data_IF_044111585527
#
_entry.id   IF_044111585527
#
_cell.length_a   1.000
_cell.length_b   1.000
_cell.length_c   1.000
_cell.angle_alpha   90.00
_cell.angle_beta   90.00
_cell.angle_gamma   90.00
#
_symmetry.space_group_name_H-M   'P 1'
#
loop_
_entity.id
_entity.type
_entity.pdbx_description
1 polymer ?
#
# COMPACT_ATOMS: atom_id res chain seq x y z
N UNK A 1 -1.62 18.37 -21.72
CA UNK A 1 -2.13 16.68 -21.01
C UNK A 1 -3.23 16.95 -20.51
N UNK A 2 -4.08 15.63 -20.57
CA UNK A 2 -4.92 15.26 -19.79
C UNK A 2 -4.27 14.38 -18.20
N UNK A 3 -5.27 15.13 -17.23
CA UNK A 3 -5.07 14.43 -16.11
C UNK A 3 -5.33 13.20 -15.82
N UNK A 4 -4.20 12.15 -15.94
CA UNK A 4 -5.07 10.52 -16.01
C UNK A 4 -5.62 10.77 -14.60
N UNK A 5 -6.92 9.94 -14.05
CA UNK A 5 -7.73 10.11 -12.76
C UNK A 5 -6.40 9.10 -12.15
N UNK A 6 -6.26 8.78 -10.58
CA UNK A 6 -5.81 8.03 -10.20
C UNK A 6 -7.01 7.97 -9.38
N UNK A 7 -7.08 6.45 -8.88
CA UNK A 7 -8.00 5.87 -7.59
C UNK A 7 -7.22 5.08 -6.54
N UNK A 8 -7.84 5.66 -5.20
CA UNK A 8 -7.28 4.68 -4.45
C UNK A 8 -8.37 3.68 -3.63
N UNK A 9 -7.77 2.42 -4.03
CA UNK A 9 -8.77 1.22 -3.92
C UNK A 9 -9.14 0.86 -2.97
N UNK A 10 -7.83 0.79 -2.04
CA UNK A 10 -7.58 0.29 -0.14
C UNK A 10 -6.63 1.12 0.21
N UNK A 11 -6.66 1.64 1.44
CA UNK A 11 -5.74 2.07 2.37
C UNK A 11 -5.57 1.23 3.55
N UNK A 12 -4.30 0.69 3.29
CA UNK A 12 -4.19 -0.32 4.29
C UNK A 12 -2.95 0.18 5.13
N UNK A 13 -2.66 -0.32 6.64
CA UNK A 13 -1.74 -0.29 7.75
C UNK A 13 -1.78 -1.60 9.08
N UNK A 14 -0.33 -1.69 9.49
CA UNK A 14 -0.24 -2.44 10.22
C UNK A 14 0.74 -1.94 11.52
N UNK A 15 1.00 -2.62 12.59
CA UNK A 15 1.36 -2.02 13.20
C UNK A 15 3.20 -3.16 13.57
N UNK A 16 3.24 -3.28 12.35
CA UNK A 16 4.80 -4.17 11.79
C UNK A 16 4.97 -5.50 11.07
N UNK A 17 3.29 -6.03 10.50
CA UNK A 17 2.99 -6.76 9.88
C UNK A 17 2.42 -6.83 8.90
N UNK A 18 2.85 -8.15 7.38
CA UNK A 18 2.26 -8.29 6.47
C UNK A 18 1.46 -9.68 6.80
N UNK A 19 -0.10 -9.28 6.40
CA UNK A 19 -0.69 -8.82 5.21
C UNK A 19 -0.73 -7.46 6.37
N UNK A 20 -0.72 -6.10 5.62
CA UNK A 20 -1.94 -5.01 6.06
C UNK A 20 -3.04 -5.43 6.62
N UNK A 21 -3.81 -4.23 7.11
CA UNK A 21 -5.32 -4.37 7.19
C UNK A 21 -5.92 -3.27 6.50
N UNK A 22 -7.13 -3.68 5.67
CA UNK A 22 -7.70 -2.51 5.00
C UNK A 22 -8.63 -1.28 6.14
N UNK A 23 -8.40 -0.25 5.81
CA UNK A 23 -9.06 0.77 6.65
C UNK A 23 -10.04 1.65 5.80
N UNK A 24 -10.90 2.30 6.49
CA UNK A 24 -11.73 3.18 5.77
C UNK A 24 -11.46 4.51 5.40
N UNK A 25 -9.95 5.03 6.52
CA UNK A 25 -9.56 6.28 6.11
C UNK A 25 -8.11 6.02 6.98
N UNK A 26 -7.16 6.94 6.36
CA UNK A 26 -6.09 7.00 7.66
C UNK A 26 -5.55 8.39 7.36
N UNK A 27 -4.63 9.15 8.40
CA UNK A 27 -3.56 9.98 8.43
C UNK A 27 -2.05 10.17 7.87
N UNK A 28 -2.00 10.30 6.77
CA UNK A 28 -0.41 10.31 6.44
C UNK A 28 0.25 11.78 7.04
N UNK A 29 1.27 11.11 7.64
CA UNK A 29 2.26 11.98 8.06
C UNK A 29 3.63 12.06 7.25
N UNK A 30 4.70 13.02 7.63
CA UNK A 30 6.57 12.59 7.01
C UNK A 30 6.48 11.79 7.77
N UNK A 31 6.09 11.00 8.63
CA UNK A 31 7.27 9.39 8.89
C UNK A 31 6.19 8.28 8.56
N UNK A 32 4.75 8.18 7.85
CA UNK A 32 4.13 7.81 7.05
C UNK A 32 2.70 7.35 7.57
N UNK A 33 1.65 6.25 7.37
CA UNK A 33 0.85 6.50 7.72
C UNK A 33 0.34 5.94 9.56
N UNK A 34 -0.33 6.84 9.76
CA UNK A 34 -0.68 6.61 11.40
C UNK A 34 -1.55 5.58 11.59
N UNK A 35 -0.71 4.60 12.92
CA UNK A 35 -0.75 3.44 12.92
C UNK A 35 0.00 2.30 12.52
N UNK A 36 0.67 2.61 11.13
CA UNK A 36 1.39 1.82 10.45
C UNK A 36 3.04 1.95 10.60
N UNK A 37 3.32 0.74 11.12
CA UNK A 37 4.93 0.52 11.32
C UNK A 37 5.77 -0.47 10.93
N UNK A 38 6.83 -0.41 10.84
CA UNK A 38 7.97 -1.48 10.28
C UNK A 38 8.73 -2.58 11.09
N UNK A 39 9.06 -3.39 11.31
CA UNK A 39 9.35 -4.39 12.41
C UNK A 39 10.69 -4.10 12.31
N UNK A 40 11.31 -3.36 11.32
CA UNK A 40 13.11 -3.87 11.28
C UNK A 40 13.36 -2.66 10.71
N UNK A 41 13.32 -1.02 11.43
CA UNK A 41 13.44 0.24 10.91
C UNK A 41 14.84 0.46 10.36
N UNK A 42 15.65 -0.95 9.90
CA UNK A 42 17.47 -0.18 9.71
C UNK A 42 17.03 -0.21 8.45
N UNK A 43 16.31 -1.65 7.95
CA UNK A 43 15.82 -1.01 6.07
C UNK A 43 14.39 -1.07 5.87
N UNK A 44 13.73 -1.07 6.50
CA UNK A 44 12.37 -0.49 6.05
C UNK A 44 12.01 1.53 6.71
N UNK A 45 10.74 1.43 6.32
CA UNK A 45 10.37 2.99 6.55
C UNK A 45 11.55 4.16 6.34
N UNK A 46 10.93 5.26 7.70
CA UNK A 46 11.77 6.59 7.05
C UNK A 46 10.93 7.57 6.63
N UNK A 47 11.36 8.48 6.03
CA UNK A 47 10.91 10.01 5.63
C UNK A 47 10.60 9.32 3.79
N UNK A 48 11.91 8.75 3.43
CA UNK A 48 12.14 8.54 2.34
C UNK A 48 11.00 7.21 1.65
N UNK A 49 10.90 6.78 2.46
CA UNK A 49 9.67 5.28 2.41
C UNK A 49 8.48 5.36 3.34
N UNK A 50 8.60 6.68 3.91
CA UNK A 50 6.80 6.85 4.22
C UNK A 50 5.40 6.19 3.96
N UNK A 51 5.42 6.11 2.98
CA UNK A 51 3.83 5.50 2.28
C UNK A 51 4.31 4.18 1.17
N UNK A 52 4.22 3.32 0.76
CA UNK A 52 4.06 2.55 -0.10
C UNK A 52 3.09 2.22 -0.68
N UNK A 53 3.23 2.35 -2.48
CA UNK A 53 2.13 1.96 -3.48
C UNK A 53 2.45 0.67 -3.74
N UNK A 54 0.97 -0.34 -4.22
CA UNK A 54 0.83 -0.72 -5.16
C UNK A 54 -0.12 -1.18 -6.01
N UNK A 55 0.21 -0.90 -7.46
CA UNK A 55 -1.19 -1.42 -8.43
C UNK A 55 -1.68 -2.65 -8.37
N UNK A 56 -3.30 -2.15 -7.86
CA UNK A 56 -4.61 -2.75 -7.98
C UNK A 56 -4.27 -3.86 -9.46
N UNK A 57 -4.39 -3.21 -10.41
CA UNK A 57 -3.75 -3.91 -11.42
C UNK A 57 -3.45 -5.28 -11.64
N UNK A 58 -2.08 -4.62 -11.30
CA UNK A 58 -0.95 -5.84 -11.16
C UNK A 58 -1.41 -7.12 -9.80
N UNK A 59 -2.26 -6.57 -9.00
CA UNK A 59 -2.48 -7.94 -8.26
C UNK A 59 -3.28 -8.52 -8.49
N UNK A 60 -4.58 -7.89 -9.18
CA UNK A 60 -5.61 -9.08 -10.30
C UNK A 60 -4.80 -9.73 -11.51
N UNK A 61 -4.49 -9.14 -11.86
CA UNK A 61 -3.10 -9.91 -12.74
C UNK A 61 -2.42 -11.13 -12.56
N UNK A 62 -1.98 -11.19 -11.30
CA UNK A 62 -1.23 -12.14 -10.17
C UNK A 62 -2.14 -12.83 -9.93
N UNK A 63 -3.05 -12.55 -9.23
CA UNK A 63 -4.50 -13.57 -9.03
C UNK A 63 -4.86 -14.51 -9.75
N UNK A 64 -5.42 -13.66 -10.80
CA UNK A 64 -5.51 -14.48 -12.40
C UNK A 64 -4.14 -15.84 -12.69
N UNK A 65 -3.19 -15.34 -12.90
CA UNK A 65 -1.98 -16.18 -12.85
C UNK A 65 -1.64 -17.21 -11.76
N UNK A 66 -3.04 -17.03 -10.32
CA UNK A 66 -3.13 -18.61 -9.41
C UNK A 66 -2.04 -18.00 -8.51
N UNK A 67 -1.11 -16.81 -8.39
CA UNK A 67 -0.56 -16.24 -7.15
C UNK A 67 -1.00 -15.80 -6.22
N UNK A 68 -1.42 -16.42 -4.82
CA UNK A 68 -1.27 -16.10 -3.47
C UNK A 68 -1.01 -14.82 -2.85
N UNK A 69 -1.83 -13.60 -3.91
CA UNK A 69 -1.59 -12.39 -3.32
C UNK A 69 -3.08 -11.69 -3.44
N UNK A 70 -2.79 -10.28 -2.65
CA UNK A 70 -3.72 -9.41 -2.74
C UNK A 70 -3.99 -7.98 -1.64
N UNK A 71 -4.89 -7.32 -1.58
CA UNK A 71 -4.86 -6.36 -1.11
C UNK A 71 -4.23 -6.40 0.31
N UNK A 72 -3.04 -5.48 0.45
CA UNK A 72 -2.15 -5.56 2.05
C UNK A 72 -1.45 -6.11 2.04
N UNK A 73 -1.46 -7.58 0.97
CA UNK A 73 -0.80 -8.74 1.55
C UNK A 73 0.75 -8.56 1.07
N UNK A 74 1.74 -7.18 0.38
CA UNK A 74 2.83 -7.18 -0.16
C UNK A 74 3.29 -5.42 0.81
N UNK A 75 2.51 -5.33 1.91
CA UNK A 75 2.76 -4.52 2.57
C UNK A 75 2.35 -3.18 2.11
N UNK A 76 1.69 -2.57 0.96
CA UNK A 76 1.44 -1.51 0.48
C UNK A 76 0.72 -0.96 1.39
N UNK A 77 0.53 0.44 1.73
CA UNK A 77 -0.24 1.22 2.97
C UNK A 77 -1.51 2.08 1.23
N UNK A 78 -1.10 2.00 0.38
CA UNK A 78 -2.25 2.47 -0.65
C UNK A 78 -1.93 1.37 -1.91
N UNK A 79 -3.07 0.80 -2.36
CA UNK A 79 -3.23 0.09 -3.31
C UNK A 79 -4.22 0.88 -4.18
N UNK A 80 -3.66 1.58 -5.53
CA UNK A 80 -4.06 2.54 -6.40
C UNK A 80 -4.18 1.60 -7.38
N UNK A 81 -5.46 2.53 -8.47
CA UNK A 81 -5.12 1.89 -10.14
C UNK A 81 -5.22 3.39 -10.75
N UNK A 82 -5.22 3.08 -12.07
CA UNK A 82 -5.28 4.51 -13.40
C UNK A 82 -4.22 5.47 -13.35
N UNK A 83 -3.04 4.95 -12.62
CA UNK A 83 -2.07 5.34 -12.96
C UNK A 83 -0.68 4.13 -13.11
N UNK A 84 0.22 4.83 -13.93
CA UNK A 84 1.44 4.85 -14.37
C UNK A 84 2.72 5.07 -14.11
#
# INVERSE_FOLDING_TARGET
>A
MATAAGRIESINTSPGRVPKASLFEALITEQGLDGDRQRDPRFHGGRDRAVVLFSFDVIRALEREGTRIGVGTIGENLTVSGIE
#
